data_IF_357802042934
#
_entry.id   IF_357802042934
#
_cell.length_a   1.000
_cell.length_b   1.000
_cell.length_c   1.000
_cell.angle_alpha   90.00
_cell.angle_beta   90.00
_cell.angle_gamma   90.00
#
_symmetry.space_group_name_H-M   'P 1'
#
loop_
_entity.id
_entity.type
_entity.pdbx_description
1 polymer ?
#
# COMPACT_ATOMS: atom_id res chain seq x y z
N UNK A 1 1.78 25.24 -39.69
CA UNK A 1 0.85 24.10 -38.99
C UNK A 1 1.52 24.24 -37.30
N UNK A 2 0.60 24.54 -36.48
CA UNK A 2 0.87 24.42 -35.43
C UNK A 2 1.01 22.88 -34.94
N UNK A 3 2.41 22.67 -34.67
CA UNK A 3 2.41 21.44 -33.69
C UNK A 3 1.71 20.96 -32.69
N UNK A 4 0.34 20.87 -32.67
CA UNK A 4 0.02 20.23 -31.51
C UNK A 4 0.61 19.19 -30.62
N UNK A 5 1.13 19.94 -29.27
CA UNK A 5 1.80 18.67 -28.35
C UNK A 5 0.70 17.33 -28.80
N UNK A 6 1.08 16.55 -28.08
CA UNK A 6 0.99 14.66 -28.42
C UNK A 6 0.08 14.91 -27.08
N UNK A 7 -1.46 13.86 -26.99
CA UNK A 7 -2.19 14.11 -25.94
C UNK A 7 -1.87 13.62 -24.72
N UNK A 8 -0.17 12.69 -24.81
CA UNK A 8 -0.18 12.31 -23.25
C UNK A 8 0.59 13.05 -22.98
N UNK A 9 0.81 13.86 -23.32
CA UNK A 9 1.83 15.73 -22.73
C UNK A 9 0.84 16.36 -22.23
N UNK A 10 -0.29 16.43 -22.76
CA UNK A 10 -1.58 17.10 -22.41
C UNK A 10 -2.22 16.79 -21.41
N UNK A 11 -2.42 15.10 -21.17
CA UNK A 11 -2.67 14.43 -19.88
C UNK A 11 -1.73 14.77 -18.81
N UNK A 12 -0.61 14.73 -18.79
CA UNK A 12 0.81 15.00 -18.48
C UNK A 12 0.55 16.34 -17.52
N UNK A 13 0.77 17.50 -18.42
CA UNK A 13 0.30 18.70 -17.97
C UNK A 13 -0.94 19.01 -17.13
N UNK A 14 -2.33 18.29 -17.38
CA UNK A 14 -3.28 18.44 -16.56
C UNK A 14 -2.65 17.56 -14.88
N UNK A 15 -2.17 16.26 -15.34
CA UNK A 15 -2.64 15.45 -13.66
C UNK A 15 -1.13 16.56 -13.00
N UNK A 16 0.42 16.72 -13.28
CA UNK A 16 1.41 17.12 -12.60
C UNK A 16 1.73 18.42 -12.31
N UNK A 17 0.52 19.36 -13.51
CA UNK A 17 0.99 21.01 -13.41
C UNK A 17 -0.70 21.72 -12.92
N UNK A 18 -1.75 21.39 -13.88
CA UNK A 18 -2.72 21.77 -12.93
C UNK A 18 -3.78 21.12 -12.23
N UNK A 19 -3.27 20.00 -12.22
CA UNK A 19 -4.23 19.33 -10.75
C UNK A 19 -3.56 19.87 -9.40
N UNK A 20 -1.90 19.40 -9.32
CA UNK A 20 -1.39 20.62 -8.00
C UNK A 20 -1.58 21.80 -7.79
N UNK A 21 -1.34 22.21 -8.36
CA UNK A 21 -1.97 23.98 -8.71
C UNK A 21 -3.63 24.26 -7.90
N UNK A 22 -4.27 23.53 -8.01
CA UNK A 22 -5.58 23.71 -8.16
C UNK A 22 -6.27 23.12 -7.20
N UNK A 23 -5.18 21.77 -6.53
CA UNK A 23 -5.48 21.25 -5.17
C UNK A 23 -4.54 22.00 -3.86
N UNK A 24 -3.72 22.32 -4.17
CA UNK A 24 -2.93 23.31 -3.30
C UNK A 24 -3.86 24.31 -2.35
N UNK A 25 -3.16 24.25 -1.25
CA UNK A 25 -4.00 24.76 0.30
C UNK A 25 -5.55 24.20 -0.35
N UNK A 26 -6.46 23.31 -0.92
CA UNK A 26 -7.84 23.23 -0.65
C UNK A 26 -8.14 23.35 0.42
N UNK A 27 -7.47 22.66 1.78
CA UNK A 27 -8.22 23.05 2.87
C UNK A 27 -8.40 24.12 3.62
N UNK A 28 -8.33 24.86 3.09
CA UNK A 28 -8.07 26.61 3.68
C UNK A 28 -9.55 27.20 2.83
N UNK A 29 -10.05 26.78 2.03
CA UNK A 29 -10.74 27.68 0.67
C UNK A 29 -11.78 26.70 0.40
N UNK A 30 -11.83 25.30 0.07
CA UNK A 30 -12.56 24.58 -0.13
C UNK A 30 -13.33 24.20 0.86
N UNK A 31 -14.60 24.75 1.06
CA UNK A 31 -15.50 23.73 2.31
C UNK A 31 -16.51 22.42 1.96
N UNK A 32 -16.39 21.68 3.06
CA UNK A 32 -17.37 20.51 3.18
C UNK A 32 -18.14 20.54 2.44
N UNK A 33 -19.09 21.53 2.73
CA UNK A 33 -20.21 21.65 1.53
C UNK A 33 -20.35 22.60 0.31
N UNK A 34 -19.44 22.57 -0.40
CA UNK A 34 -19.36 24.24 -1.33
C UNK A 34 -20.36 24.36 -2.20
N UNK A 35 -20.46 25.86 -2.34
CA UNK A 35 -21.91 26.33 -3.22
C UNK A 35 -21.81 25.87 -4.61
N UNK A 36 -23.02 25.72 -5.18
CA UNK A 36 -22.95 25.58 -6.70
C UNK A 36 -22.15 26.38 -7.89
N UNK A 37 -21.91 27.64 -7.32
CA UNK A 37 -21.46 28.69 -7.62
C UNK A 37 -19.82 28.59 -7.48
N UNK A 38 -19.45 27.52 -6.67
CA UNK A 38 -17.38 27.72 -6.53
C UNK A 38 -17.81 26.22 -7.21
N UNK A 39 -18.30 25.18 -7.07
CA UNK A 39 -18.40 24.26 -8.23
C UNK A 39 -18.19 24.05 -9.76
N UNK A 40 -19.39 25.08 -9.99
CA UNK A 40 -19.41 25.51 -11.56
C UNK A 40 -17.88 26.37 -11.65
N UNK A 41 -17.28 27.28 -10.74
CA UNK A 41 -16.30 27.67 -11.23
C UNK A 41 -14.73 26.79 -11.62
N UNK A 42 -14.63 25.77 -10.87
CA UNK A 42 -13.78 24.73 -11.04
C UNK A 42 -14.42 23.61 -12.05
N UNK A 43 -15.16 23.21 -12.43
CA UNK A 43 -15.89 22.46 -13.89
C UNK A 43 -14.86 22.69 -14.49
N UNK A 44 -14.91 24.26 -15.10
CA UNK A 44 -13.96 24.40 -16.50
C UNK A 44 -12.81 23.88 -16.31
N UNK A 45 -12.09 23.80 -15.18
CA UNK A 45 -10.64 24.15 -14.77
C UNK A 45 -9.94 22.58 -15.36
N UNK A 46 -11.12 20.98 -15.16
CA UNK A 46 -10.54 19.86 -15.59
C UNK A 46 -11.26 19.99 -16.97
N UNK A 47 -12.24 20.35 -17.02
CA UNK A 47 -13.02 20.44 -18.66
C UNK A 47 -12.37 20.57 -19.90
N UNK A 48 -11.63 21.79 -19.49
CA UNK A 48 -10.62 22.13 -20.71
C UNK A 48 -9.37 21.42 -21.40
N UNK A 49 -8.51 21.14 -20.86
CA UNK A 49 -7.57 19.90 -21.09
C UNK A 49 -8.02 18.46 -21.33
N UNK A 50 -9.30 17.99 -20.56
CA UNK A 50 -9.91 17.32 -20.68
C UNK A 50 -10.75 16.73 -22.15
N UNK A 51 -11.51 17.98 -22.36
CA UNK A 51 -11.80 18.40 -24.07
C UNK A 51 -10.39 17.79 -25.12
N UNK A 52 -9.39 18.40 -24.71
CA UNK A 52 -7.94 18.27 -25.86
C UNK A 52 -7.54 16.84 -25.60
N UNK A 53 -7.18 16.26 -24.42
CA UNK A 53 -7.13 15.05 -24.31
C UNK A 53 -7.97 13.84 -24.61
N UNK A 54 -9.15 13.85 -25.09
CA UNK A 54 -10.32 12.96 -25.15
C UNK A 54 -10.64 13.34 -26.84
N UNK A 55 -10.51 14.77 -27.67
CA UNK A 55 -10.99 14.74 -28.54
C UNK A 55 -12.42 15.15 -29.07
N UNK A 56 -13.03 15.04 -27.66
CA UNK A 56 -14.68 15.07 -27.58
C UNK A 56 -14.98 16.41 -28.25
N UNK A 57 -16.32 16.45 -28.68
CA UNK A 57 -17.16 17.65 -28.85
C UNK A 57 -17.46 18.49 -27.68
N UNK A 58 -17.36 19.61 -28.10
CA UNK A 58 -17.56 20.97 -26.61
C UNK A 58 -19.01 20.79 -26.31
N UNK A 59 -19.99 19.89 -26.77
CA UNK A 59 -21.50 20.05 -25.83
C UNK A 59 -21.03 18.33 -25.29
N UNK A 60 -19.76 17.57 -24.92
CA UNK A 60 -19.84 15.95 -24.13
C UNK A 60 -20.54 16.76 -22.60
N UNK A 61 -21.07 16.42 -22.34
CA UNK A 61 -20.70 16.19 -20.87
C UNK A 61 -19.64 15.44 -19.72
N UNK A 62 -19.82 16.85 -18.46
CA UNK A 62 -18.52 16.64 -17.84
C UNK A 62 -17.85 15.28 -17.12
N UNK A 63 -18.85 14.44 -16.81
CA UNK A 63 -18.49 13.29 -16.31
C UNK A 63 -18.42 12.27 -16.89
N UNK A 64 -18.78 12.79 -18.22
CA UNK A 64 -18.12 11.47 -19.43
C UNK A 64 -16.84 12.05 -19.60
N UNK A 65 -16.24 13.10 -19.45
CA UNK A 65 -14.80 13.43 -20.68
C UNK A 65 -13.85 13.40 -18.67
N UNK A 66 -14.53 13.07 -17.73
CA UNK A 66 -14.00 12.41 -16.96
C UNK A 66 -13.40 10.71 -16.39
N UNK A 67 -14.46 10.53 -16.84
CA UNK A 67 -14.70 8.57 -16.91
C UNK A 67 -13.73 8.43 -17.50
N UNK A 68 -13.85 8.53 -18.80
CA UNK A 68 -13.11 8.34 -19.58
C UNK A 68 -11.40 7.91 -19.65
N UNK A 69 -10.82 9.11 -19.60
CA UNK A 69 -9.27 9.35 -18.95
C UNK A 69 -8.95 8.38 -17.70
N UNK A 70 -10.26 8.09 -16.84
CA UNK A 70 -9.63 7.41 -15.37
C UNK A 70 -9.16 8.54 -14.57
N UNK A 71 -10.20 9.67 -14.69
CA UNK A 71 -9.94 11.04 -14.04
C UNK A 71 -11.14 11.45 -12.81
N UNK A 72 -10.78 11.40 -11.42
CA UNK A 72 -11.37 11.88 -10.64
C UNK A 72 -11.81 12.76 -10.93
N UNK A 73 -13.55 13.52 -10.99
CA UNK A 73 -13.70 14.72 -11.16
C UNK A 73 -13.26 15.96 -9.63
N UNK A 74 -12.63 16.94 -10.33
CA UNK A 74 -11.90 17.89 -9.28
C UNK A 74 -12.58 18.14 -7.74
N UNK A 75 -14.05 18.25 -7.98
CA UNK A 75 -15.02 18.62 -6.80
C UNK A 75 -14.23 17.55 -5.90
N UNK A 76 -14.89 16.13 -6.15
CA UNK A 76 -14.51 15.15 -5.70
C UNK A 76 -13.33 14.53 -5.20
N UNK A 77 -12.37 15.40 -6.00
CA UNK A 77 -11.08 15.15 -5.16
C UNK A 77 -10.71 16.19 -4.41
N UNK A 78 -11.04 17.60 -4.74
CA UNK A 78 -11.12 18.48 -3.25
C UNK A 78 -11.66 17.93 -2.32
N UNK A 79 -12.93 16.95 -2.45
CA UNK A 79 -13.42 16.66 -0.77
C UNK A 79 -12.60 15.51 -0.14
N UNK A 80 -11.77 14.61 -1.26
CA UNK A 80 -11.51 13.27 -0.66
C UNK A 80 -10.15 14.25 0.17
N UNK A 81 -9.60 14.91 -0.71
CA UNK A 81 -8.25 15.47 -0.03
C UNK A 81 -8.77 16.46 1.69
N UNK A 82 -10.14 16.97 2.12
CA UNK A 82 -10.63 17.30 3.14
C UNK A 82 -10.82 15.99 4.16
N UNK A 83 -11.29 14.93 3.50
CA UNK A 83 -11.32 14.04 4.47
C UNK A 83 -9.88 13.52 4.69
N UNK A 84 -9.10 13.22 3.77
CA UNK A 84 -7.92 12.49 3.97
C UNK A 84 -7.19 13.21 4.98
N UNK A 85 -7.02 14.75 4.93
CA UNK A 85 -6.83 15.26 6.01
C UNK A 85 -7.10 15.15 7.52
N UNK A 86 -8.45 14.82 7.63
CA UNK A 86 -9.28 14.69 8.60
C UNK A 86 -9.03 13.24 9.40
N UNK A 87 -8.89 12.63 8.75
CA UNK A 87 -8.16 10.99 8.67
C UNK A 87 -6.93 10.91 9.47
N UNK A 88 -5.82 12.06 8.76
CA UNK A 88 -4.30 11.78 8.65
C UNK A 88 -3.81 12.58 10.13
N UNK A 89 -4.54 13.70 10.01
CA UNK A 89 -4.12 14.75 11.00
C UNK A 89 -4.41 14.84 12.15
N UNK A 90 -5.53 15.30 12.42
CA UNK A 90 -6.72 15.37 13.59
C UNK A 90 -6.83 13.54 13.97
N UNK A 91 -6.57 12.65 13.09
CA UNK A 91 -6.82 11.18 13.84
C UNK A 91 -8.15 11.08 13.90
N UNK A 92 -9.18 11.51 12.94
CA UNK A 92 -10.68 11.24 13.12
C UNK A 92 -11.58 10.41 12.54
N UNK A 93 -12.48 9.63 12.45
CA UNK A 93 -13.28 8.85 11.88
C UNK A 93 -13.74 9.48 10.63
N UNK A 94 -13.83 9.24 9.32
CA UNK A 94 -14.35 9.59 8.55
C UNK A 94 -15.42 8.58 7.57
N UNK A 95 -16.54 9.00 7.04
CA UNK A 95 -17.54 8.52 6.05
C UNK A 95 -17.10 9.19 4.67
N UNK A 96 -16.73 8.48 4.24
CA UNK A 96 -17.13 9.31 2.60
C UNK A 96 -18.24 7.98 1.69
N UNK A 97 -19.54 8.51 1.05
CA UNK A 97 -20.12 7.70 0.60
C UNK A 97 -20.97 6.65 1.93
N UNK A 98 -20.70 5.30 0.96
CA UNK A 98 -21.40 4.27 1.93
C UNK A 98 -19.72 3.38 2.43
N UNK A 99 -18.91 4.23 2.47
CA UNK A 99 -17.31 3.65 3.13
C UNK A 99 -17.13 4.13 4.21
N UNK A 100 -16.51 3.64 5.45
CA UNK A 100 -16.39 3.90 6.82
C UNK A 100 -14.99 3.75 6.89
N UNK A 101 -14.16 5.22 6.97
CA UNK A 101 -12.54 5.21 7.30
C UNK A 101 -12.17 5.57 8.75
N UNK A 102 -11.59 4.05 9.58
CA UNK A 102 -11.42 4.62 11.09
C UNK A 102 -10.21 5.04 11.13
N UNK A 103 -9.95 6.11 11.72
CA UNK A 103 -8.18 6.43 12.06
C UNK A 103 -7.31 5.67 12.64
N UNK A 104 -8.07 4.57 13.58
CA UNK A 104 -7.52 3.51 14.17
C UNK A 104 -6.76 2.51 13.38
N UNK A 105 -7.37 2.39 11.87
CA UNK A 105 -6.89 1.34 10.88
C UNK A 105 -5.92 2.03 9.83
N UNK A 106 -5.61 3.66 10.34
CA UNK A 106 -4.45 4.30 8.92
C UNK A 106 -3.07 4.24 9.79
N UNK A 107 -2.13 3.93 8.98
CA UNK A 107 -0.98 4.08 9.47
C UNK A 107 -0.69 5.84 9.81
N UNK A 108 -0.02 5.98 11.24
CA UNK A 108 0.38 7.13 11.60
C UNK A 108 1.14 7.89 10.91
N UNK A 109 1.29 9.56 10.85
CA UNK A 109 2.66 10.00 10.05
C UNK A 109 3.81 9.47 10.86
N UNK A 110 4.84 9.36 10.22
CA UNK A 110 6.07 9.13 10.79
C UNK A 110 6.55 10.31 11.59
N UNK A 111 6.81 10.32 12.80
CA UNK A 111 7.42 11.35 13.62
C UNK A 111 9.02 11.42 13.76
N UNK A 112 9.80 11.92 12.82
CA UNK A 112 11.20 11.93 12.71
C UNK A 112 11.81 12.02 13.92
N UNK A 113 11.03 13.14 15.00
CA UNK A 113 11.92 13.43 16.55
C UNK A 113 11.28 12.53 17.32
N UNK A 114 10.52 11.57 17.33
CA UNK A 114 10.16 10.99 18.53
C UNK A 114 11.26 9.77 18.67
N UNK A 115 12.70 9.24 18.01
CA UNK A 115 13.76 8.80 18.73
C UNK A 115 14.59 9.84 18.05
N UNK A 116 15.83 9.81 18.87
CA UNK A 116 16.83 10.52 18.46
C UNK A 116 17.89 9.80 18.12
N UNK A 117 18.38 10.30 16.81
CA UNK A 117 19.48 9.85 15.72
C UNK A 117 20.48 8.71 16.41
N UNK A 118 20.72 9.26 17.67
CA UNK A 118 21.96 8.31 18.15
C UNK A 118 21.28 7.02 19.01
N UNK A 119 20.44 6.55 18.90
CA UNK A 119 19.27 5.62 19.69
C UNK A 119 19.16 4.57 18.35
N UNK A 120 19.06 5.49 17.28
CA UNK A 120 18.36 4.44 16.04
C UNK A 120 19.86 3.27 15.44
N UNK A 121 19.62 2.15 16.38
CA UNK A 121 20.46 1.13 16.19
C UNK A 121 20.34 0.43 15.18
N UNK A 122 21.00 0.27 13.90
CA UNK A 122 20.81 -0.61 12.81
C UNK A 122 20.99 -2.35 13.38
N UNK A 123 19.54 -2.72 12.84
CA UNK A 123 19.75 -4.55 12.65
C UNK A 123 20.90 -5.45 12.05
N UNK A 124 21.36 -5.72 13.14
CA UNK A 124 22.38 -6.98 12.14
C UNK A 124 21.51 -8.32 11.45
N UNK A 125 22.18 -8.46 10.52
CA UNK A 125 21.50 -9.94 9.84
C UNK A 125 22.21 -10.55 9.20
N UNK A 126 21.60 -11.81 8.41
CA UNK A 126 22.96 -12.41 7.88
C UNK A 126 22.05 -12.77 6.95
N UNK A 127 22.37 -13.11 5.42
CA UNK A 127 21.72 -13.41 3.95
C UNK A 127 22.77 -14.84 4.00
N UNK A 128 21.89 -16.12 4.41
CA UNK A 128 21.61 -17.02 4.05
C UNK A 128 21.78 -17.64 2.42
N UNK A 129 22.63 -18.76 1.79
CA UNK A 129 22.19 -19.41 0.69
C UNK A 129 21.64 -21.23 1.24
N UNK A 130 20.79 -21.40 0.59
CA UNK A 130 19.91 -22.37 0.61
C UNK A 130 20.82 -22.96 1.25
N UNK A 131 22.10 -24.06 0.58
CA UNK A 131 22.93 -24.87 1.83
C UNK A 131 23.44 -24.52 2.75
N UNK A 132 23.79 -23.34 3.02
CA UNK A 132 24.25 -22.64 4.49
C UNK A 132 22.65 -22.72 5.58
N UNK A 133 21.56 -22.16 4.82
CA UNK A 133 20.09 -22.38 6.04
C UNK A 133 19.84 -24.09 5.78
N UNK A 134 20.03 -24.69 5.56
CA UNK A 134 19.85 -26.52 5.79
C UNK A 134 20.58 -26.70 6.89
N UNK A 135 22.01 -26.17 6.59
CA UNK A 135 23.30 -25.99 7.95
C UNK A 135 22.94 -25.75 9.27
N UNK A 136 22.32 -23.91 8.83
CA UNK A 136 22.00 -23.07 10.08
C UNK A 136 20.80 -24.06 10.61
N UNK A 137 19.60 -24.43 10.19
CA UNK A 137 18.40 -25.17 10.88
C UNK A 137 18.82 -26.43 11.47
N UNK A 138 19.56 -26.78 11.66
CA UNK A 138 20.65 -27.94 12.56
C UNK A 138 20.89 -27.86 13.68
N UNK A 139 21.00 -26.48 14.05
CA UNK A 139 22.09 -25.80 15.03
C UNK A 139 20.93 -26.13 16.18
N UNK A 140 21.53 -26.12 17.39
CA UNK A 140 20.36 -25.92 18.77
C UNK A 140 20.08 -24.99 19.07
N UNK A 141 19.46 -24.85 19.01
CA UNK A 141 18.55 -23.36 19.27
C UNK A 141 16.89 -23.83 18.57
N UNK A 142 16.04 -22.41 18.98
CA UNK A 142 14.84 -22.21 18.35
C UNK A 142 14.82 -21.51 17.23
N UNK A 143 14.46 -21.96 16.24
CA UNK A 143 14.49 -21.67 14.84
C UNK A 143 12.61 -21.57 14.88
N UNK A 144 12.40 -20.08 13.95
CA UNK A 144 11.54 -19.52 13.80
C UNK A 144 11.23 -18.88 12.24
N UNK A 145 10.26 -19.31 11.71
CA UNK A 145 10.08 -18.54 10.28
C UNK A 145 9.34 -17.93 10.52
N UNK A 146 9.21 -16.41 9.70
CA UNK A 146 7.75 -15.50 9.39
C UNK A 146 7.37 -15.77 7.98
N UNK A 147 6.28 -15.52 7.62
CA UNK A 147 5.51 -15.43 6.17
C UNK A 147 4.34 -14.71 5.96
N UNK A 148 4.37 -13.91 5.50
CA UNK A 148 3.05 -13.01 4.91
C UNK A 148 2.65 -12.68 3.69
N UNK A 149 1.38 -13.65 3.47
CA UNK A 149 0.74 -13.70 2.21
C UNK A 149 -0.49 -12.59 2.16
N UNK A 150 -0.63 -11.79 1.15
CA UNK A 150 -1.72 -10.83 0.99
C UNK A 150 -2.32 -11.25 -0.68
N UNK A 151 -3.87 -11.56 -0.61
CA UNK A 151 -4.38 -11.29 -1.72
C UNK A 151 -5.48 -10.31 -1.57
N UNK A 152 -6.08 -9.81 -2.78
CA UNK A 152 -7.26 -8.77 -2.64
C UNK A 152 -8.30 -8.93 -1.67
N UNK A 153 -8.36 -10.20 -1.79
CA UNK A 153 -9.72 -10.50 -0.69
C UNK A 153 -9.45 -10.70 0.93
N UNK A 154 -8.23 -11.29 1.32
CA UNK A 154 -7.88 -11.06 2.50
C UNK A 154 -6.18 -11.87 2.70
N UNK A 155 -5.44 -11.16 3.59
CA UNK A 155 -4.43 -11.25 4.15
C UNK A 155 -3.93 -11.98 5.11
N UNK A 156 -3.16 -13.09 5.20
CA UNK A 156 -2.21 -13.70 6.61
C UNK A 156 -1.05 -13.50 6.77
N UNK A 157 -0.60 -14.04 8.12
CA UNK A 157 0.46 -14.10 8.73
C UNK A 157 1.29 -15.71 9.19
N UNK A 158 2.06 -15.81 9.41
CA UNK A 158 2.09 -17.06 9.66
C UNK A 158 3.57 -17.19 10.37
N UNK A 159 3.77 -18.10 11.83
CA UNK A 159 5.06 -18.09 12.49
C UNK A 159 4.98 -19.91 12.48
N UNK A 160 6.06 -20.31 11.95
CA UNK A 160 6.20 -21.77 11.96
C UNK A 160 7.82 -21.59 13.23
N UNK A 161 7.56 -22.76 13.83
CA UNK A 161 8.76 -23.46 14.55
C UNK A 161 9.48 -24.64 14.19
N UNK A 162 10.81 -25.08 13.76
CA UNK A 162 11.36 -25.85 12.75
C UNK A 162 10.75 -27.75 13.59
N UNK A 163 10.32 -27.45 14.98
CA UNK A 163 9.98 -28.59 15.38
C UNK A 163 8.79 -29.01 15.70
N UNK A 164 8.02 -28.11 14.71
CA UNK A 164 6.19 -28.25 14.30
C UNK A 164 5.77 -27.89 15.78
N UNK A 165 6.00 -27.65 16.77
CA UNK A 165 5.36 -27.62 17.64
C UNK A 165 4.31 -26.08 18.09
N UNK A 166 4.66 -24.92 17.09
CA UNK A 166 3.61 -24.35 17.06
C UNK A 166 3.66 -23.26 16.08
N UNK A 167 2.17 -23.30 15.54
CA UNK A 167 1.95 -23.42 13.73
C UNK A 167 0.87 -21.83 14.68
N UNK A 168 1.15 -20.59 14.53
CA UNK A 168 -0.09 -19.50 14.06
C UNK A 168 -0.54 -18.66 12.98
N UNK A 169 -1.70 -19.02 13.04
CA UNK A 169 -2.25 -18.18 11.46
C UNK A 169 -2.94 -16.67 11.86
N UNK A 170 -3.19 -15.61 11.67
CA UNK A 170 -3.76 -14.67 11.71
C UNK A 170 -4.19 -14.15 10.32
N UNK A 171 -5.48 -13.79 10.47
CA UNK A 171 -6.66 -12.70 9.14
C UNK A 171 -6.57 -11.45 9.32
N UNK A 172 -5.76 -10.96 8.31
CA UNK A 172 -5.25 -9.53 8.02
C UNK A 172 -6.57 -8.88 7.68
N UNK A 173 -7.11 -8.22 8.10
CA UNK A 173 -8.46 -7.06 7.26
C UNK A 173 -8.04 -6.50 6.39
N UNK A 174 -8.75 -6.79 5.06
CA UNK A 174 -7.86 -5.48 4.24
C UNK A 174 -8.65 -4.45 3.78
N UNK A 175 -7.91 -3.61 3.32
CA UNK A 175 -6.50 -3.23 3.96
C UNK A 175 -5.52 -3.63 3.06
N UNK A 176 -4.57 -4.98 3.15
CA UNK A 176 -3.16 -5.01 3.41
C UNK A 176 -2.23 -5.03 1.90
N UNK A 177 -0.81 -4.91 2.29
CA UNK A 177 -0.06 -5.46 1.08
C UNK A 177 0.50 -6.45 1.44
N UNK A 178 1.20 -7.07 0.54
CA UNK A 178 2.05 -7.94 0.89
C UNK A 178 2.82 -7.54 1.93
N UNK A 179 3.87 -6.68 1.40
CA UNK A 179 5.19 -6.23 2.26
C UNK A 179 4.24 -5.73 3.92
N UNK A 180 2.86 -5.36 4.09
CA UNK A 180 2.69 -5.39 5.22
C UNK A 180 2.07 -6.07 6.06
N UNK A 181 1.62 -7.53 5.23
CA UNK A 181 1.37 -8.94 5.98
C UNK A 181 2.59 -9.55 6.37
N UNK A 182 3.87 -8.85 5.81
CA UNK A 182 5.25 -9.62 6.42
C UNK A 182 5.41 -8.96 7.41
N UNK A 183 5.25 -7.98 7.84
CA UNK A 183 5.29 -6.70 8.50
C UNK A 183 4.69 -7.10 10.32
N UNK A 184 3.36 -7.64 9.81
CA UNK A 184 2.47 -8.07 10.74
C UNK A 184 2.98 -9.37 11.62
N UNK A 185 3.57 -10.52 10.53
CA UNK A 185 3.98 -11.61 10.91
C UNK A 185 5.70 -11.39 11.59
N UNK A 186 6.13 -10.67 10.99
CA UNK A 186 7.57 -10.48 11.93
C UNK A 186 7.42 -10.35 13.10
N UNK A 187 6.31 -9.59 13.11
CA UNK A 187 5.89 -8.93 14.77
C UNK A 187 5.18 -9.53 15.34
N UNK A 188 4.42 -10.55 15.10
CA UNK A 188 4.12 -11.69 16.25
C UNK A 188 5.08 -12.99 16.36
N UNK A 189 5.85 -12.57 15.75
CA UNK A 189 6.84 -13.81 15.99
C UNK A 189 7.36 -12.70 16.79
N UNK A 190 8.28 -11.60 17.30
CA UNK A 190 9.20 -10.85 18.46
C UNK A 190 8.03 -11.28 19.42
N UNK A 191 6.36 -10.62 19.18
CA UNK A 191 5.42 -11.16 20.51
C UNK A 191 5.12 -12.40 21.09
N UNK A 192 5.41 -13.48 19.90
CA UNK A 192 5.31 -14.76 20.82
C UNK A 192 6.87 -14.81 21.64
N UNK A 193 7.88 -14.59 21.23
CA UNK A 193 9.25 -14.28 22.06
C UNK A 193 9.05 -14.24 23.48
N UNK A 194 8.56 -12.92 23.56
CA UNK A 194 7.80 -12.08 24.62
C UNK A 194 7.52 -12.95 25.74
N UNK A 195 6.39 -13.74 25.50
CA UNK A 195 5.21 -14.47 26.47
C UNK A 195 6.45 -15.79 26.42
N UNK A 196 6.95 -16.78 25.43
CA UNK A 196 7.69 -17.82 25.15
C UNK A 196 8.85 -18.04 26.01
N UNK A 197 9.94 -16.88 25.94
CA UNK A 197 10.92 -16.40 26.92
C UNK A 197 11.94 -17.64 27.40
N UNK A 198 12.48 -17.98 25.64
CA UNK A 198 13.30 -19.48 26.02
C UNK A 198 14.75 -18.95 26.48
N UNK A 199 14.98 -19.97 26.85
CA UNK A 199 16.70 -20.24 27.59
C UNK A 199 17.85 -20.22 26.34
N UNK A 200 17.06 -20.83 25.42
CA UNK A 200 18.08 -20.92 23.84
C UNK A 200 18.13 -20.14 22.98
N UNK A 201 19.24 -19.96 22.12
CA UNK A 201 19.48 -19.15 21.47
C UNK A 201 18.07 -19.25 20.41
N UNK A 202 18.08 -18.06 19.93
CA UNK A 202 16.82 -17.56 18.89
C UNK A 202 17.00 -17.65 17.72
N UNK A 203 16.99 -18.18 16.39
CA UNK A 203 17.15 -17.62 14.63
C UNK A 203 15.53 -17.57 14.46
N UNK A 204 15.35 -16.25 13.54
CA UNK A 204 14.60 -16.13 13.01
C UNK A 204 15.19 -16.11 11.35
N UNK A 205 13.85 -16.65 10.85
CA UNK A 205 14.23 -16.50 9.07
C UNK A 205 13.14 -16.06 8.96
N UNK A 206 13.39 -15.04 7.23
CA UNK A 206 12.56 -14.24 6.67
C UNK A 206 12.53 -14.47 5.06
N UNK A 207 11.93 -14.45 4.18
CA UNK A 207 12.37 -14.43 2.86
C UNK A 207 12.40 -13.19 2.20
N UNK A 208 11.76 -12.15 2.74
CA UNK A 208 12.22 -10.32 2.74
C UNK A 208 12.74 -9.80 3.08
N UNK A 209 13.81 -9.77 2.28
CA UNK A 209 15.20 -8.96 2.33
C UNK A 209 14.37 -7.49 2.45
N UNK A 210 13.51 -6.86 1.91
CA UNK A 210 13.23 -5.44 1.84
C UNK A 210 12.97 -5.22 3.63
N UNK A 211 12.33 -6.07 4.54
CA UNK A 211 12.13 -5.86 5.57
C UNK A 211 13.72 -5.57 6.66
N UNK A 212 14.31 -6.51 6.18
CA UNK A 212 15.48 -6.81 7.07
C UNK A 212 16.41 -5.60 6.53
N UNK A 213 16.72 -5.11 5.65
CA UNK A 213 17.21 -3.85 4.75
C UNK A 213 16.78 -2.37 5.76
N UNK A 214 15.32 -2.74 5.51
CA UNK A 214 14.58 -1.69 6.25
C UNK A 214 15.03 -1.47 7.79
N UNK A 215 14.66 -2.66 8.25
CA UNK A 215 15.51 -2.70 10.16
C UNK A 215 16.92 -2.69 10.34
N UNK A 216 18.29 -2.71 9.40
CA UNK A 216 19.39 -2.57 9.08
C UNK A 216 19.67 -0.87 8.95
N UNK A 217 18.87 -0.42 8.01
CA UNK A 217 19.23 1.28 7.93
C UNK A 217 18.54 2.27 8.98
N UNK A 218 19.71 2.92 9.52
CA UNK A 218 19.31 3.77 10.71
C UNK A 218 18.42 4.89 10.02
N UNK A 219 17.90 5.08 8.79
CA UNK A 219 17.26 5.92 8.06
C UNK A 219 16.25 5.63 7.96
N UNK A 220 15.36 4.43 8.04
CA UNK A 220 14.10 4.08 7.78
C UNK A 220 13.19 5.38 8.43
N UNK A 221 12.06 5.90 7.53
CA UNK A 221 10.85 6.07 8.11
C UNK A 221 9.45 5.57 8.10
N UNK A 222 9.45 5.00 9.21
CA UNK A 222 8.09 3.79 9.04
C UNK A 222 7.60 2.82 10.41
N UNK A 223 6.56 3.70 11.05
CA UNK A 223 6.63 4.09 12.65
C UNK A 223 6.33 1.75 12.83
N UNK A 224 6.16 1.13 11.90
CA UNK A 224 6.05 0.01 12.04
C UNK A 224 7.41 -0.60 12.21
N UNK A 225 8.48 -0.67 11.74
CA UNK A 225 10.21 -0.70 11.66
C UNK A 225 10.45 -0.06 12.70
N UNK A 226 9.86 0.78 13.42
CA UNK A 226 10.74 1.50 14.86
C UNK A 226 9.53 0.47 15.92
N UNK A 227 8.73 0.61 16.22
CA UNK A 227 7.77 -0.50 16.49
C UNK A 227 8.47 -2.10 16.63
N UNK A 228 9.01 -2.82 15.82
CA UNK A 228 9.80 -3.79 15.67
C UNK A 228 10.94 -3.47 16.31
N UNK A 229 12.08 -3.02 15.99
CA UNK A 229 12.94 -2.64 16.92
C UNK A 229 13.12 -2.02 18.21
N UNK A 230 12.54 -1.37 18.54
CA UNK A 230 11.77 -1.17 19.78
C UNK A 230 11.49 -2.95 20.71
N UNK A 231 11.02 -4.05 20.15
CA UNK A 231 10.51 -4.98 20.51
C UNK A 231 11.88 -6.23 20.25
N UNK A 232 12.83 -5.97 19.36
CA UNK A 232 14.13 -6.62 19.35
C UNK A 232 14.94 -6.16 20.02
N UNK A 233 14.74 -4.55 20.63
CA UNK A 233 16.01 -4.11 21.76
C UNK A 233 15.22 -4.84 23.13
N UNK A 234 14.33 -4.84 23.61
CA UNK A 234 13.06 -5.20 24.35
C UNK A 234 13.77 -6.64 24.87
N UNK A 235 13.55 -7.46 23.69
CA UNK A 235 14.13 -8.91 23.54
C UNK A 235 15.77 -9.03 23.77
N UNK A 236 16.49 -8.22 22.97
CA UNK A 236 17.86 -8.24 23.29
C UNK A 236 18.55 -8.42 24.63
N UNK A 237 18.09 -7.70 25.75
CA UNK A 237 18.09 -7.70 26.98
C UNK A 237 18.09 -8.82 27.78
N UNK A 238 17.66 -9.94 27.19
CA UNK A 238 17.27 -11.74 27.57
C UNK A 238 17.50 -12.51 27.10
N UNK A 239 17.53 -12.11 25.51
CA UNK A 239 17.67 -13.69 24.71
C UNK A 239 18.12 -13.51 23.69
N UNK A 240 19.42 -14.03 23.24
CA UNK A 240 20.11 -14.06 21.97
C UNK A 240 19.36 -14.46 21.13
N UNK A 241 19.22 -13.54 19.94
CA UNK A 241 18.47 -13.40 18.78
C UNK A 241 19.35 -13.19 17.64
N UNK A 242 19.44 -14.13 16.11
CA UNK A 242 19.96 -13.37 15.58
C UNK A 242 18.52 -13.75 13.87
N UNK A 243 19.22 -13.24 13.03
CA UNK A 243 18.48 -12.47 12.03
C UNK A 243 19.03 -13.37 10.66
N UNK A 244 18.19 -14.09 10.19
CA UNK A 244 18.10 -14.40 8.81
C UNK A 244 18.06 -14.06 7.47
N UNK A 245 18.16 -13.72 6.70
CA UNK A 245 17.15 -13.67 4.89
C UNK A 245 17.62 -14.79 4.49
N UNK A 246 16.28 -15.74 4.09
CA UNK A 246 16.54 -17.35 3.43
C UNK A 246 16.07 -16.52 1.85
N UNK A 247 16.01 -17.32 1.00
CA UNK A 247 15.25 -17.12 -0.37
C UNK A 247 13.42 -18.05 0.10
N UNK A 248 12.69 -17.08 -0.96
CA UNK A 248 11.52 -18.04 -1.16
C UNK A 248 11.72 -19.07 -1.45
N UNK A 249 10.27 -20.08 -1.42
CA UNK A 249 10.44 -21.66 -2.09
C UNK A 249 11.79 -22.28 -2.52
N UNK A 250 13.04 -22.33 -0.99
CA UNK A 250 13.90 -22.76 -1.13
C UNK A 250 13.82 -24.43 -0.50
N UNK A 251 12.59 -24.74 -0.51
CA UNK A 251 12.85 -26.50 0.32
C UNK A 251 13.06 -26.48 1.56
N UNK A 252 13.52 -25.22 2.33
CA UNK A 252 13.28 -25.33 3.85
C UNK A 252 11.87 -25.74 4.61
N UNK A 253 11.73 -26.48 4.80
CA UNK A 253 10.43 -26.94 5.77
C UNK A 253 9.98 -25.96 6.57
N UNK A 254 10.28 -25.54 7.41
CA UNK A 254 10.33 -24.20 8.24
C UNK A 254 8.99 -23.02 7.86
N UNK A 255 9.94 -22.70 6.41
CA UNK A 255 9.24 -21.42 5.55
C UNK A 255 8.30 -22.33 4.97
N UNK A 256 8.62 -23.21 4.12
CA UNK A 256 7.57 -23.88 3.07
C UNK A 256 5.68 -24.22 3.83
N UNK A 257 5.95 -24.58 5.11
CA UNK A 257 5.30 -24.70 6.02
C UNK A 257 4.52 -22.76 6.42
N UNK A 258 5.51 -22.12 6.84
CA UNK A 258 5.18 -20.70 6.90
C UNK A 258 4.26 -20.20 6.13
N UNK A 259 4.90 -20.40 4.81
CA UNK A 259 4.03 -20.14 3.70
C UNK A 259 2.63 -20.55 2.84
N UNK A 260 2.73 -21.62 3.46
CA UNK A 260 1.12 -22.68 3.26
C UNK A 260 0.05 -22.06 4.83
N UNK A 261 0.91 -21.64 5.37
CA UNK A 261 0.07 -21.11 6.97
C UNK A 261 -0.44 -19.86 6.62
N UNK A 262 0.30 -19.09 5.85
CA UNK A 262 0.36 -17.49 5.62
C UNK A 262 -1.21 -17.91 4.71
N UNK A 263 -1.40 -18.19 3.64
CA UNK A 263 -2.61 -18.58 2.72
C UNK A 263 -3.85 -19.45 3.77
N UNK A 264 -3.16 -20.00 4.70
CA UNK A 264 -4.71 -21.10 5.29
C UNK A 264 -4.87 -20.25 6.58
N UNK A 265 -5.81 -19.53 6.74
CA UNK A 265 -6.39 -18.69 7.27
C UNK A 265 -7.01 -18.86 8.57
N UNK A 266 -6.74 -18.54 10.00
CA UNK A 266 -8.03 -18.51 10.99
C UNK A 266 -8.67 -17.62 11.18
N UNK A 267 -9.88 -16.87 11.95
CA UNK A 267 -11.18 -16.17 11.79
C UNK A 267 -9.97 -14.91 13.00
N UNK A 268 -9.56 -15.01 13.50
CA UNK A 268 -8.49 -13.83 14.33
C UNK A 268 -8.26 -12.63 13.30
N UNK A 269 -8.65 -11.94 13.26
CA UNK A 269 -8.91 -10.61 12.74
C UNK A 269 -7.79 -9.62 13.06
N UNK A 270 -6.64 -9.78 12.75
CA UNK A 270 -5.12 -8.14 13.09
C UNK A 270 -5.51 -7.39 12.01
N UNK A 271 -5.67 -6.17 12.30
CA UNK A 271 -5.49 -4.79 11.48
C UNK A 271 -4.29 -4.68 11.29
N UNK A 272 -4.05 -4.65 9.63
CA UNK A 272 -3.38 -4.41 9.04
C UNK A 272 -3.39 -3.29 8.51
N UNK A 273 -2.29 -2.10 9.42
CA UNK A 273 -2.22 -0.61 9.12
C UNK A 273 -1.22 -0.59 7.67
N UNK A 274 -1.61 -0.10 6.48
CA UNK A 274 -1.04 0.22 5.25
C UNK A 274 -0.99 1.75 4.98
N UNK A 275 0.62 2.25 4.41
CA UNK A 275 1.12 3.22 3.96
C UNK A 275 -0.02 3.95 2.78
N UNK A 276 -0.66 2.88 2.40
CA UNK A 276 -1.40 3.09 0.76
C UNK A 276 -3.03 3.64 1.18
N UNK A 277 -3.55 4.17 1.88
CA UNK A 277 -4.56 4.60 2.36
C UNK A 277 -5.12 6.00 1.98
N UNK A 278 -3.92 6.68 1.53
CA UNK A 278 -4.24 7.70 0.87
C UNK A 278 -4.98 7.36 -0.76
N UNK A 279 -4.07 6.45 -1.65
CA UNK A 279 -4.52 6.45 -2.84
C UNK A 279 -5.64 5.34 -2.80
N UNK A 280 -5.87 4.29 -1.77
CA UNK A 280 -7.09 3.46 -1.19
C UNK A 280 -8.32 4.56 -1.22
N UNK A 281 -8.13 5.81 -0.63
CA UNK A 281 -9.24 6.89 -0.31
C UNK A 281 -9.61 7.07 -1.82
N UNK A 282 -9.10 8.04 -2.70
CA UNK A 282 -9.33 8.42 -3.46
C UNK A 282 -9.68 7.40 -5.03
N UNK A 283 -8.75 6.00 -4.41
CA UNK A 283 -9.56 4.86 -5.55
C UNK A 283 -10.84 4.95 -5.13
N UNK A 284 -11.32 4.72 -3.90
CA UNK A 284 -12.83 4.18 -3.20
C UNK A 284 -13.57 5.46 -3.55
N UNK A 285 -13.11 6.88 -3.79
CA UNK A 285 -13.75 8.06 -4.07
C UNK A 285 -14.11 8.12 -5.64
N UNK A 286 -13.39 7.16 -6.38
CA UNK A 286 -13.34 7.07 -7.98
C UNK A 286 -14.26 6.12 -8.28
N UNK A 287 -14.29 4.71 -7.64
CA UNK A 287 -15.18 3.58 -7.66
C UNK A 287 -16.64 4.20 -7.19
N UNK A 288 -16.99 4.85 -6.46
CA UNK A 288 -17.87 5.45 -5.72
C UNK A 288 -18.80 6.37 -6.83
N UNK A 289 -17.92 6.99 -7.63
CA UNK A 289 -18.06 7.63 -8.36
C UNK A 289 -18.52 7.18 -9.70
N UNK A 290 -17.54 6.24 -10.04
CA UNK A 290 -17.94 5.58 -11.59
C UNK A 290 -18.27 3.55 -11.02
N UNK A 291 -19.37 3.38 -11.09
CA UNK A 291 -19.21 1.99 -10.47
C UNK A 291 -19.09 0.76 -11.86
N UNK A 292 -19.40 1.44 -12.64
CA UNK A 292 -19.54 0.55 -13.59
C UNK A 292 -18.12 0.83 -14.65
N UNK A 293 -17.18 1.50 -14.48
CA UNK A 293 -15.86 1.25 -15.07
C UNK A 293 -15.04 -0.21 -14.81
N UNK A 294 -14.97 -0.58 -15.80
CA UNK A 294 -13.84 -2.00 -15.98
C UNK A 294 -12.67 -1.73 -15.31
N UNK A 295 -12.44 -2.30 -14.64
CA UNK A 295 -10.56 -2.08 -14.53
C UNK A 295 -9.86 -2.37 -15.54
N UNK A 296 -8.89 -1.45 -15.88
CA UNK A 296 -7.81 -2.30 -16.42
C UNK A 296 -7.05 -2.67 -14.59
N UNK A 297 -6.77 -3.65 -14.85
CA UNK A 297 -6.04 -4.16 -13.46
C UNK A 297 -5.00 -3.46 -13.15
N UNK A 298 -4.23 -3.06 -11.94
CA UNK A 298 -3.04 -3.38 -11.94
C UNK A 298 -2.46 -1.71 -11.38
N UNK A 299 -2.13 -1.67 -10.44
CA UNK A 299 -0.67 -0.46 -10.03
C UNK A 299 0.21 0.29 -10.73
N UNK A 300 -0.29 0.49 -12.21
CA UNK A 300 0.12 1.13 -13.49
C UNK A 300 -0.24 2.79 -13.54
N UNK A 301 -1.33 3.01 -13.57
CA UNK A 301 -1.88 4.40 -13.77
C UNK A 301 -1.80 5.87 -12.96
N UNK A 302 -0.83 5.76 -11.62
CA UNK A 302 -0.64 6.52 -10.85
C UNK A 302 0.53 6.46 -9.80
N UNK A 303 1.21 5.90 -10.70
CA UNK A 303 2.80 6.09 -10.81
C UNK A 303 3.81 6.79 -11.53
N UNK A 304 3.57 8.56 -10.70
CA UNK A 304 4.48 9.82 -11.54
C UNK A 304 6.11 8.87 -12.33
N UNK A 305 6.25 7.92 -12.63
CA UNK A 305 7.47 7.11 -12.87
C UNK A 305 7.35 6.36 -13.95
N UNK A 306 5.88 5.42 -14.12
CA UNK A 306 5.51 4.34 -15.12
C UNK A 306 5.17 5.30 -16.74
N UNK A 307 5.76 5.00 -17.66
CA UNK A 307 5.54 5.82 -18.93
C UNK A 307 4.54 3.88 -19.75
N UNK A 308 3.69 3.96 -19.86
CA UNK A 308 2.77 3.28 -20.40
C UNK A 308 2.04 3.82 -22.37
N UNK A 309 2.46 3.23 -23.24
CA UNK A 309 2.63 2.63 -24.54
C UNK A 309 1.49 2.44 -25.34
N UNK A 310 0.71 3.09 -26.12
CA UNK A 310 -0.54 3.53 -26.61
C UNK A 310 -1.07 2.68 -27.44
N UNK A 311 -0.73 1.02 -27.65
CA UNK A 311 -0.76 0.53 -28.53
C UNK A 311 -2.39 -0.60 -28.51
N UNK A 312 -2.76 -0.46 -27.02
CA UNK A 312 -3.92 -0.87 -26.23
C UNK A 312 -5.62 -0.58 -26.57
N UNK A 313 -5.40 0.42 -27.01
CA UNK A 313 -6.62 1.25 -27.34
C UNK A 313 -8.08 0.70 -28.09
N UNK A 314 -6.80 0.82 -29.50
CA UNK A 314 -7.64 0.03 -30.81
C UNK A 314 -8.07 -0.90 -30.98
N UNK A 315 -8.09 -2.00 -30.18
CA UNK A 315 -8.72 -2.68 -29.85
C UNK A 315 -9.87 -2.92 -28.71
N UNK A 316 -9.99 -2.08 -28.18
CA UNK A 316 -11.32 -2.14 -27.79
C UNK A 316 -12.88 -1.37 -28.34
N UNK A 317 -12.44 -0.62 -29.42
CA UNK A 317 -13.21 0.39 -30.03
C UNK A 317 -13.84 -0.69 -31.44
N UNK A 318 -14.10 -1.97 -31.44
CA UNK A 318 -14.34 -2.94 -32.18
C UNK A 318 -15.45 -3.46 -31.57
N UNK A 319 -15.49 -3.83 -30.45
CA UNK A 319 -16.17 -4.84 -29.11
C UNK A 319 -17.77 -3.94 -28.69
N UNK A 320 -17.52 -2.75 -28.55
CA UNK A 320 -18.46 -1.93 -28.25
C UNK A 320 -19.02 -1.60 -29.88
N UNK A 321 -20.66 -2.18 -30.02
CA UNK A 321 -21.13 -1.93 -31.32
C UNK A 321 -21.50 -0.63 -31.74
N UNK A 322 -20.64 0.65 -31.53
CA UNK A 322 -20.67 1.90 -31.85
C UNK A 322 -20.46 1.67 -33.73
N UNK A 323 -21.47 0.75 -34.24
CA UNK A 323 -21.36 1.09 -35.82
C UNK A 323 -21.94 2.88 -35.96
N UNK A 324 -21.37 4.10 -36.10
CA UNK A 324 -22.16 5.21 -36.18
C UNK A 324 -21.39 6.41 -36.35
N UNK A 325 -19.71 6.51 -36.72
CA UNK A 325 -18.55 7.57 -36.74
C UNK A 325 -17.95 7.61 -37.78
N UNK A 326 -18.04 7.46 -38.24
CA UNK A 326 -16.92 7.77 -39.57
C UNK A 326 -16.72 9.75 -39.75
N UNK A 327 -14.95 9.35 -39.57
CA UNK A 327 -14.07 10.24 -39.14
C UNK A 327 -13.99 11.59 -39.94
#
# INVERSE_FOLDING_TARGET
MHRRLPLKKYQQLYTQLVLPITTYASLAWWPDNPPAYLQSKLKPVQRIPLLTVTGAVRTVRSEVLDALPGNLPICERLAALGHLFTLFQPRKDVKYGNLDFKAAEVQPQYNEWSTHPANRKPCRFHRLTHNQAIQMSREPGIHMYSDGSCTERAAGAALATGSLVVAKRFKLTPPCSAYAAEIVAFTEVLRYLLVLQPELPVFIYTDRLSLLLALGSIRSRSTEIDNIRNLIERLSSRLSISFYHVKGHSGLLGNELADHLAVDREQSDIPCRSRWWSWRFLGAAFRLWSPGSIFLSSQWFWDPFVCVNPTSVRSYLHGIGCTGLRL
#
